data_IF_325013945016
#
_entry.id   IF_325013945016
#
_cell.length_a   1.000
_cell.length_b   1.000
_cell.length_c   1.000
_cell.angle_alpha   90.00
_cell.angle_beta   90.00
_cell.angle_gamma   90.00
#
_symmetry.space_group_name_H-M   'P 1'
#
loop_
_entity.id
_entity.type
_entity.pdbx_description
1 polymer ?
#
# COMPACT_ATOMS: atom_id res chain seq x y z
N UNK A 1 4.30 -24.78 34.43
CA UNK A 1 3.62 -24.88 35.41
C UNK A 1 1.65 -25.07 35.08
N UNK A 2 1.35 -26.50 35.58
CA UNK A 2 0.15 -26.93 35.55
C UNK A 2 -0.57 -26.88 37.06
N UNK A 3 -0.70 -25.90 37.52
CA UNK A 3 -1.58 -25.73 38.91
C UNK A 3 -2.17 -24.31 38.82
N UNK A 4 -2.00 -23.54 38.04
CA UNK A 4 -3.09 -22.72 38.33
C UNK A 4 -3.20 -21.91 36.82
N UNK A 5 -4.25 -21.86 35.43
CA UNK A 5 -4.84 -21.36 33.89
C UNK A 5 -4.45 -19.94 34.25
N UNK A 6 -4.71 -19.34 35.01
CA UNK A 6 -4.61 -17.73 34.68
C UNK A 6 -3.13 -17.51 35.08
N UNK A 7 -2.18 -18.12 35.64
CA UNK A 7 -1.10 -17.97 35.61
C UNK A 7 0.05 -18.41 34.33
N UNK A 8 -0.89 -18.93 33.72
CA UNK A 8 -0.42 -19.71 32.07
C UNK A 8 -0.06 -19.10 31.09
N UNK A 9 0.61 -19.09 29.74
CA UNK A 9 0.72 -18.58 28.70
C UNK A 9 -0.64 -18.15 27.89
N UNK A 10 -0.91 -16.60 27.87
CA UNK A 10 -1.92 -16.59 27.71
C UNK A 10 -1.98 -16.61 25.70
N UNK A 11 -3.71 -17.52 25.74
CA UNK A 11 -3.55 -17.50 24.12
C UNK A 11 -4.95 -16.36 23.75
N UNK A 12 -4.09 -15.06 22.88
CA UNK A 12 -4.65 -14.19 22.55
C UNK A 12 -5.55 -14.78 21.34
N UNK A 13 -7.00 -14.16 20.87
CA UNK A 13 -7.50 -14.69 19.67
C UNK A 13 -7.94 -13.77 18.43
N UNK A 14 -7.62 -12.92 19.04
CA UNK A 14 -7.30 -11.61 18.22
C UNK A 14 -6.08 -11.44 16.92
N UNK A 15 -6.15 -10.76 16.12
CA UNK A 15 -4.91 -10.99 15.00
C UNK A 15 -4.24 -9.93 15.28
N UNK A 16 -4.69 -9.00 16.17
CA UNK A 16 -4.07 -7.46 16.69
C UNK A 16 -3.19 -7.94 17.41
N UNK A 17 -3.22 -8.70 18.63
CA UNK A 17 -2.58 -9.28 20.01
C UNK A 17 -1.96 -10.66 19.42
N UNK A 18 -1.95 -11.30 18.42
CA UNK A 18 -1.36 -12.21 18.04
C UNK A 18 -0.30 -11.91 16.84
N UNK A 19 -0.04 -10.85 16.67
CA UNK A 19 0.98 -9.84 15.88
C UNK A 19 1.80 -9.32 16.71
N UNK A 20 1.00 -8.49 17.77
CA UNK A 20 1.69 -7.98 18.96
C UNK A 20 2.43 -8.92 19.80
N UNK A 21 1.74 -10.26 19.50
CA UNK A 21 2.87 -11.18 20.54
C UNK A 21 4.25 -11.83 19.95
N UNK A 22 3.79 -11.57 18.57
CA UNK A 22 4.82 -12.20 17.85
C UNK A 22 6.13 -11.32 18.10
N UNK A 23 5.46 -10.18 17.76
CA UNK A 23 6.50 -8.59 17.59
C UNK A 23 7.24 -8.26 19.08
N UNK A 24 6.03 -8.26 20.61
CA UNK A 24 6.74 -7.54 21.33
C UNK A 24 7.97 -8.30 22.34
N UNK A 25 8.33 -9.44 21.61
CA UNK A 25 10.52 -9.72 21.97
C UNK A 25 11.07 -8.94 21.30
N UNK A 26 11.10 -7.59 20.34
CA UNK A 26 11.84 -6.71 19.95
C UNK A 26 11.63 -5.62 20.28
N UNK A 27 10.97 -4.69 21.43
CA UNK A 27 10.64 -3.46 22.09
C UNK A 27 10.44 -2.75 21.34
N UNK A 28 9.53 -2.75 20.12
CA UNK A 28 9.34 -1.39 19.40
C UNK A 28 7.53 -1.41 19.18
N UNK A 29 6.77 -1.66 19.97
CA UNK A 29 5.23 -1.56 19.56
C UNK A 29 4.27 -0.45 20.21
N UNK A 30 5.03 0.52 21.28
CA UNK A 30 4.48 1.48 21.63
C UNK A 30 4.43 2.37 20.29
N UNK A 31 5.46 2.46 19.51
CA UNK A 31 5.68 3.19 18.60
C UNK A 31 4.62 3.24 17.45
N UNK A 32 3.78 1.89 17.26
CA UNK A 32 3.06 1.67 16.35
C UNK A 32 1.47 2.59 16.10
N UNK A 33 1.16 3.32 15.08
CA UNK A 33 0.05 4.54 15.04
C UNK A 33 -0.96 4.15 13.99
N UNK A 34 -2.18 4.23 13.96
CA UNK A 34 -3.20 3.52 13.15
C UNK A 34 -3.70 4.93 11.93
N UNK A 35 -2.90 6.42 12.24
CA UNK A 35 -3.51 6.93 11.53
C UNK A 35 -2.38 7.96 10.63
N UNK A 36 -1.77 6.79 9.97
CA UNK A 36 -0.76 7.27 9.09
C UNK A 36 -0.85 6.39 7.63
N UNK A 37 -0.34 7.08 6.62
CA UNK A 37 -0.12 6.16 4.88
C UNK A 37 0.51 4.84 5.64
N UNK A 38 -0.43 3.93 5.29
CA UNK A 38 -0.09 2.53 5.43
C UNK A 38 1.14 2.14 4.28
N UNK A 39 2.43 1.93 4.48
CA UNK A 39 2.91 1.15 3.66
C UNK A 39 3.12 -0.25 3.82
N UNK A 40 3.71 -1.11 2.06
CA UNK A 40 3.24 -2.45 2.16
C UNK A 40 4.82 -2.96 2.50
N UNK A 41 5.23 -3.93 2.79
CA UNK A 41 6.20 -4.74 2.71
C UNK A 41 6.29 -5.70 1.96
N UNK A 42 7.16 -5.41 0.84
CA UNK A 42 7.08 -6.51 -0.24
C UNK A 42 6.92 -8.25 0.11
N UNK A 43 8.55 -8.06 0.84
CA UNK A 43 8.88 -8.98 1.50
C UNK A 43 8.10 -10.45 2.33
N UNK A 44 6.58 -9.42 2.85
CA UNK A 44 5.94 -10.34 3.69
C UNK A 44 4.57 -10.37 3.09
N UNK A 45 4.62 -10.16 1.69
CA UNK A 45 3.02 -10.29 0.84
C UNK A 45 2.71 -11.92 0.69
N UNK A 46 1.80 -11.94 0.99
CA UNK A 46 1.15 -13.18 0.70
C UNK A 46 1.38 -13.91 -0.63
N UNK A 47 0.36 -13.11 -1.98
CA UNK A 47 0.83 -13.13 -3.46
C UNK A 47 2.37 -13.21 -3.60
N UNK A 48 3.30 -12.87 -2.84
CA UNK A 48 4.95 -13.16 -3.24
C UNK A 48 5.65 -13.99 -2.41
N UNK A 49 5.12 -14.99 -1.34
CA UNK A 49 5.47 -15.99 -0.95
C UNK A 49 4.89 -17.19 -0.53
N UNK A 50 3.70 -17.40 -0.78
CA UNK A 50 2.99 -18.49 -1.16
C UNK A 50 2.03 -19.07 -2.26
N UNK A 51 2.38 -20.01 -2.55
CA UNK A 51 1.86 -20.68 -4.05
C UNK A 51 0.69 -20.06 -3.70
N UNK A 52 -0.67 -19.75 -4.78
CA UNK A 52 -1.96 -19.90 -4.98
C UNK A 52 -2.73 -20.60 -4.15
N UNK A 53 -2.15 -21.96 -4.06
CA UNK A 53 -3.36 -23.53 -4.30
C UNK A 53 -2.77 -23.37 -2.37
N UNK A 54 -1.88 -22.77 -1.53
CA UNK A 54 -1.84 -23.32 -0.54
C UNK A 54 -3.25 -22.27 0.81
N UNK A 55 -3.28 -23.86 1.45
CA UNK A 55 -4.93 -22.80 2.29
C UNK A 55 -4.18 -21.95 3.68
N UNK A 56 -4.72 -20.81 4.25
CA UNK A 56 -4.29 -20.46 5.31
C UNK A 56 -5.40 -20.39 6.11
N UNK A 57 -5.33 -19.77 7.24
CA UNK A 57 -6.44 -20.10 8.56
C UNK A 57 -6.95 -18.87 8.63
N UNK A 58 -8.58 -19.09 8.47
CA UNK A 58 -9.29 -17.90 9.18
C UNK A 58 -9.25 -17.55 10.20
N UNK A 59 -10.36 -16.30 10.56
CA UNK A 59 -10.75 -15.83 11.60
C UNK A 59 -12.25 -16.09 11.71
N UNK A 60 -12.39 -15.94 12.99
CA UNK A 60 -14.60 -15.79 13.62
C UNK A 60 -14.83 -14.46 13.27
N UNK A 61 -14.26 -13.22 13.46
CA UNK A 61 -15.08 -11.83 13.52
C UNK A 61 -15.07 -11.35 12.47
N UNK A 62 -14.91 -12.10 11.23
CA UNK A 62 -14.99 -11.67 9.77
C UNK A 62 -16.31 -10.30 9.84
N UNK A 63 -17.42 -11.12 9.99
CA UNK A 63 -18.54 -10.23 9.67
C UNK A 63 -18.19 -8.81 10.38
N UNK A 64 -18.02 -8.75 12.09
CA UNK A 64 -17.94 -7.48 12.54
C UNK A 64 -16.71 -6.45 12.01
N UNK A 65 -15.85 -7.39 11.48
CA UNK A 65 -14.49 -6.09 10.72
C UNK A 65 -15.24 -5.80 9.06
N UNK A 66 -16.18 -6.76 8.93
CA UNK A 66 -15.86 -6.69 7.32
C UNK A 66 -17.28 -4.99 7.70
N UNK A 67 -18.06 -4.80 8.09
CA UNK A 67 -18.64 -3.67 8.61
C UNK A 67 -17.64 -2.66 9.39
N UNK A 68 -16.60 -2.91 10.08
CA UNK A 68 -15.81 -1.36 10.42
C UNK A 68 -14.94 -0.83 9.67
N UNK A 69 -15.24 -1.92 8.28
CA UNK A 69 -13.83 -1.44 7.22
C UNK A 69 -14.44 -0.76 6.27
N UNK A 70 -15.98 -1.22 6.39
CA UNK A 70 -17.07 -0.75 5.19
C UNK A 70 -16.98 0.81 5.52
N UNK A 71 -17.36 1.07 6.49
CA UNK A 71 -17.47 2.49 7.13
C UNK A 71 -15.84 3.37 7.33
N UNK A 72 -15.05 2.11 7.29
CA UNK A 72 -13.54 2.98 7.07
C UNK A 72 -13.18 3.16 5.26
N UNK A 73 -13.85 2.80 4.59
CA UNK A 73 -13.62 2.51 3.45
C UNK A 73 -14.34 3.96 2.63
N UNK A 74 -15.65 4.12 3.13
CA UNK A 74 -16.63 5.45 3.11
C UNK A 74 -15.64 6.80 3.12
N UNK A 75 -15.30 6.54 4.69
CA UNK A 75 -14.60 7.57 4.98
C UNK A 75 -13.37 7.80 4.34
N UNK A 76 -12.58 6.89 3.84
CA UNK A 76 -11.52 7.04 2.89
C UNK A 76 -11.92 7.33 1.51
N UNK A 77 -13.12 7.12 1.27
CA UNK A 77 -13.66 7.57 -0.22
C UNK A 77 -13.80 8.83 -0.04
N UNK A 78 -14.77 9.88 0.43
CA UNK A 78 -14.82 10.86 0.57
C UNK A 78 -13.54 11.59 0.85
N UNK A 79 -11.98 10.92 1.44
CA UNK A 79 -11.28 12.07 1.49
C UNK A 79 -10.33 11.95 0.13
N UNK A 80 -10.41 10.57 -0.71
CA UNK A 80 -10.05 10.34 -1.90
C UNK A 80 -10.58 11.32 -2.65
N UNK A 81 -12.03 11.73 -2.87
CA UNK A 81 -12.72 12.48 -3.88
C UNK A 81 -11.98 13.72 -3.80
N UNK A 82 -12.17 14.28 -2.27
CA UNK A 82 -11.61 15.66 -2.04
C UNK A 82 -10.18 15.71 -2.89
N UNK A 83 -9.37 14.94 -2.34
CA UNK A 83 -7.57 14.96 -2.98
C UNK A 83 -7.58 14.66 -4.20
N UNK A 84 -8.76 14.22 -5.09
CA UNK A 84 -8.49 14.31 -6.60
C UNK A 84 -8.65 15.23 -7.08
N UNK A 85 -9.97 16.19 -6.46
CA UNK A 85 -10.64 17.31 -6.90
C UNK A 85 -9.09 18.42 -6.67
N UNK A 86 -8.82 18.37 -5.57
CA UNK A 86 -7.24 19.31 -5.24
C UNK A 86 -6.28 19.38 -6.30
N UNK A 87 -6.01 17.67 -6.46
CA UNK A 87 -4.98 17.61 -8.08
C UNK A 87 -5.53 18.24 -9.01
N UNK A 88 -6.55 17.84 -9.01
CA UNK A 88 -7.19 18.45 -10.82
C UNK A 88 -6.61 20.11 -10.82
N UNK A 89 -7.21 20.83 -9.77
CA UNK A 89 -7.28 22.20 -9.70
C UNK A 89 -6.06 22.65 -9.37
N UNK A 90 -5.39 22.20 -8.95
CA UNK A 90 -3.44 21.77 -8.81
C UNK A 90 -3.07 22.04 -10.80
N UNK A 91 -2.98 21.20 -10.90
CA UNK A 91 -2.66 21.07 -12.42
C UNK A 91 -3.54 22.02 -13.25
N UNK A 92 -4.47 22.48 -12.77
CA UNK A 92 -5.05 23.64 -13.60
C UNK A 92 -4.15 24.93 -13.26
N UNK A 93 -4.18 25.19 -12.23
CA UNK A 93 -3.38 25.96 -11.67
C UNK A 93 -1.69 26.30 -12.27
N UNK A 94 -1.18 24.86 -12.35
CA UNK A 94 0.06 24.88 -13.07
C UNK A 94 -0.07 25.43 -14.15
N UNK A 95 -1.07 25.02 -14.94
CA UNK A 95 -0.99 25.41 -16.07
C UNK A 95 -1.21 26.74 -16.47
N UNK A 96 -1.86 27.33 -15.80
CA UNK A 96 -2.32 29.10 -15.78
C UNK A 96 -0.93 29.42 -15.77
N UNK A 97 0.24 29.22 -15.02
CA UNK A 97 1.13 29.92 -13.83
C UNK A 97 2.49 29.87 -15.10
N UNK A 98 2.03 28.90 -15.73
CA UNK A 98 3.28 28.21 -16.78
C UNK A 98 4.74 29.05 -17.22
N UNK A 99 4.04 29.90 -17.79
CA UNK A 99 5.09 31.32 -17.98
C UNK A 99 5.55 31.63 -17.24
N UNK A 100 4.99 32.02 -15.50
CA UNK A 100 5.81 32.56 -14.69
C UNK A 100 6.67 31.53 -14.19
N UNK A 101 6.80 30.41 -14.05
CA UNK A 101 7.03 29.50 -13.29
C UNK A 101 8.08 28.43 -14.52
N UNK A 102 8.33 28.59 -15.58
CA UNK A 102 9.37 28.59 -17.03
C UNK A 102 10.66 28.07 -16.31
N UNK A 103 11.50 29.08 -16.03
CA UNK A 103 12.84 29.36 -15.43
C UNK A 103 12.92 28.14 -14.52
N UNK A 104 11.98 27.84 -13.23
CA UNK A 104 12.05 26.96 -12.74
C UNK A 104 11.97 25.07 -12.71
N UNK A 105 11.00 25.55 -13.89
CA UNK A 105 11.04 24.15 -14.48
C UNK A 105 12.21 23.58 -15.16
N UNK A 106 12.50 24.19 -15.79
CA UNK A 106 13.79 24.12 -16.81
C UNK A 106 14.72 23.26 -16.18
N UNK A 107 15.37 23.92 -14.98
CA UNK A 107 16.13 23.31 -13.72
C UNK A 107 15.71 22.01 -13.38
N UNK A 108 14.47 22.11 -12.72
CA UNK A 108 14.01 21.02 -12.33
C UNK A 108 13.87 19.32 -13.78
N UNK A 109 13.74 20.26 -14.79
CA UNK A 109 13.30 19.10 -16.06
C UNK A 109 15.07 18.79 -15.94
N UNK A 110 16.36 19.34 -16.11
CA UNK A 110 17.60 18.88 -16.01
C UNK A 110 18.19 18.13 -14.70
N UNK A 111 17.62 18.17 -13.63
CA UNK A 111 17.81 17.40 -12.42
C UNK A 111 17.01 16.10 -12.13
N UNK A 112 16.10 15.64 -13.71
CA UNK A 112 15.35 14.68 -13.62
C UNK A 112 13.68 14.87 -13.10
N UNK A 113 13.97 15.17 -12.28
CA UNK A 113 12.81 15.48 -11.65
C UNK A 113 10.97 15.63 -12.06
N UNK A 114 11.26 16.71 -13.30
CA UNK A 114 10.09 16.83 -14.16
C UNK A 114 10.40 16.40 -15.40
N UNK A 115 9.88 14.30 -15.09
CA UNK A 115 10.09 14.30 -16.79
C UNK A 115 8.61 13.70 -16.80
N UNK A 116 8.57 13.60 -18.89
CA UNK A 116 7.52 13.46 -19.39
C UNK A 116 6.96 12.25 -18.92
N UNK A 117 5.88 11.51 -18.43
CA UNK A 117 5.21 10.19 -18.20
C UNK A 117 5.69 8.85 -19.37
N UNK A 118 6.09 10.08 -20.50
CA UNK A 118 6.00 9.16 -21.64
C UNK A 118 7.46 8.11 -22.24
N UNK A 119 8.24 8.27 -21.15
CA UNK A 119 9.72 7.15 -21.28
C UNK A 119 9.10 6.01 -20.43
N UNK A 120 8.54 5.94 -19.59
CA UNK A 120 7.86 4.54 -18.51
C UNK A 120 6.89 4.16 -19.23
N UNK A 121 6.20 4.46 -20.01
CA UNK A 121 5.29 3.72 -20.66
C UNK A 121 5.74 2.86 -22.13
N UNK A 122 6.80 4.06 -22.69
CA UNK A 122 7.18 3.00 -23.83
C UNK A 122 7.71 2.09 -23.42
N UNK A 123 8.39 1.96 -22.62
CA UNK A 123 9.66 0.68 -22.01
C UNK A 123 8.88 -0.13 -21.71
N UNK A 124 7.57 -0.20 -20.98
CA UNK A 124 6.51 -1.24 -20.58
C UNK A 124 5.97 -1.77 -22.05
N UNK A 125 5.69 -1.09 -22.98
CA UNK A 125 5.25 -1.41 -24.30
C UNK A 125 6.44 -1.95 -25.21
N UNK A 126 7.15 -1.78 -25.27
CA UNK A 126 8.27 -2.66 -25.61
C UNK A 126 8.71 -3.97 -25.07
N UNK A 127 8.60 -3.93 -23.25
CA UNK A 127 8.77 -5.24 -22.58
C UNK A 127 7.88 -6.31 -23.41
N UNK A 128 6.35 -6.13 -23.44
CA UNK A 128 5.08 -6.42 -23.30
C UNK A 128 5.15 -7.02 -24.98
N UNK A 129 5.94 -6.47 -25.96
CA UNK A 129 5.99 -7.12 -27.50
C UNK A 129 6.89 -7.82 -27.53
N UNK A 130 8.29 -7.82 -26.63
CA UNK A 130 9.03 -8.76 -27.06
C UNK A 130 8.96 -10.10 -26.02
N UNK A 131 8.05 -10.52 -25.22
CA UNK A 131 7.39 -11.04 -24.29
C UNK A 131 6.10 -11.66 -25.47
N UNK A 132 5.17 -10.94 -25.95
CA UNK A 132 4.20 -12.06 -27.45
C UNK A 132 5.38 -12.10 -28.75
N UNK A 133 6.47 -11.52 -28.87
CA UNK A 133 6.86 -12.25 -29.79
C UNK A 133 8.30 -14.07 -29.55
N UNK A 134 8.75 -13.96 -28.23
CA UNK A 134 8.53 -15.34 -27.70
C UNK A 134 7.72 -16.59 -27.20
N UNK A 135 6.77 -16.15 -27.21
CA UNK A 135 6.05 -17.08 -27.24
C UNK A 135 4.49 -18.25 -28.34
N UNK A 136 5.32 -16.82 -29.52
CA UNK A 136 4.50 -17.14 -30.95
C UNK A 136 5.78 -17.52 -31.42
N UNK A 137 6.84 -18.35 -31.53
CA UNK A 137 8.11 -19.13 -31.93
C UNK A 137 8.24 -20.40 -31.41
N UNK A 138 7.65 -20.85 -30.67
CA UNK A 138 7.22 -22.16 -30.37
C UNK A 138 6.10 -23.03 -31.62
#
# INVERSE_FOLDING_TARGET
MNTNPSRRPYHFRAPSRIFWRTVQGQAALDRLKDKKKQMVVPAALKVVRLKPTRKFVGWKYQAVTATLEEERKEKAEIHYRKKKQLMRLQKQAEKNVEKKIDKYTEVLKTQGLLSPIKTINSSKKKKKKITKRTLNSN
#
